data_IF_933153278107
#
_entry.id   IF_933153278107
#
_cell.length_a   1.000
_cell.length_b   1.000
_cell.length_c   1.000
_cell.angle_alpha   90.00
_cell.angle_beta   90.00
_cell.angle_gamma   90.00
#
_symmetry.space_group_name_H-M   'P 1'
#
loop_
_entity.id
_entity.type
_entity.pdbx_description
1 polymer ?
#
# COMPACT_ATOMS: atom_id res chain seq x y z
N UNK A 1 -24.71 -5.71 -14.94
CA UNK A 1 -24.75 -4.82 -14.21
C UNK A 1 -23.40 -4.18 -14.18
N UNK A 2 -24.02 -2.53 -14.05
CA UNK A 2 -22.81 -1.98 -14.09
C UNK A 2 -22.46 -1.93 -12.60
N UNK A 3 -20.93 -2.49 -12.69
CA UNK A 3 -20.45 -1.95 -10.97
C UNK A 3 -20.80 -0.79 -10.56
N UNK A 4 -21.01 -0.90 -9.14
CA UNK A 4 -20.88 0.20 -8.74
C UNK A 4 -19.50 0.88 -8.38
N UNK A 5 -19.64 2.23 -9.06
CA UNK A 5 -18.64 3.09 -8.77
C UNK A 5 -17.87 3.25 -7.35
N UNK A 6 -16.44 2.63 -7.33
CA UNK A 6 -15.52 2.31 -5.86
C UNK A 6 -15.47 3.85 -5.56
N UNK A 7 -15.45 5.01 -6.36
CA UNK A 7 -15.28 6.73 -5.90
C UNK A 7 -16.40 6.67 -4.49
N UNK A 8 -15.88 7.36 -3.38
CA UNK A 8 -16.97 7.43 -2.29
C UNK A 8 -16.98 9.28 -1.86
N UNK A 9 -15.97 9.74 -1.90
CA UNK A 9 -15.81 11.84 -2.62
C UNK A 9 -15.06 12.24 -2.72
N UNK A 10 -15.01 13.67 -3.22
CA UNK A 10 -14.10 13.94 -3.49
C UNK A 10 -14.24 15.83 -2.71
N UNK A 11 -12.77 15.94 -2.40
CA UNK A 11 -13.16 17.43 -1.72
C UNK A 11 -11.78 18.20 -2.03
N UNK A 12 -12.34 19.61 -1.58
CA UNK A 12 -11.12 20.49 -2.03
C UNK A 12 -10.46 21.22 -0.59
N UNK A 13 -8.88 21.37 -0.47
CA UNK A 13 -8.06 21.88 0.64
C UNK A 13 -7.66 23.26 0.06
N UNK A 14 -7.55 24.14 0.64
CA UNK A 14 -6.71 25.15 -0.10
C UNK A 14 -6.18 26.06 0.95
N UNK A 15 -4.96 26.22 0.95
CA UNK A 15 -3.90 26.86 1.58
C UNK A 15 -4.14 28.95 0.89
N UNK A 16 -4.76 29.24 1.89
CA UNK A 16 -4.33 30.83 1.91
C UNK A 16 -2.90 31.72 1.81
N UNK A 17 -3.37 33.17 0.92
CA UNK A 17 -1.76 33.89 1.14
C UNK A 17 -0.92 34.33 2.50
N UNK A 18 -2.19 33.72 3.80
CA UNK A 18 -1.42 34.03 5.06
C UNK A 18 -0.76 32.75 5.67
N UNK A 19 -1.08 31.65 4.78
CA UNK A 19 -0.22 30.53 5.15
C UNK A 19 -1.35 29.66 5.91
N UNK A 20 -3.07 29.53 5.87
CA UNK A 20 -3.63 28.92 6.86
C UNK A 20 -4.41 27.85 5.95
N UNK A 21 -4.16 26.77 5.92
CA UNK A 21 -5.08 25.99 5.37
C UNK A 21 -6.31 25.15 5.48
N UNK A 22 -7.21 25.18 4.75
CA UNK A 22 -8.88 25.37 5.09
C UNK A 22 -9.55 24.16 4.13
N UNK A 23 -10.32 22.86 4.68
CA UNK A 23 -11.42 22.54 3.58
C UNK A 23 -12.75 23.29 3.40
N UNK A 24 -12.78 23.74 1.98
CA UNK A 24 -13.47 24.28 1.75
C UNK A 24 -14.36 23.91 1.00
N UNK A 25 -14.53 22.63 0.56
CA UNK A 25 -15.82 21.98 -0.05
C UNK A 25 -15.53 20.61 0.03
N UNK A 26 -16.40 19.49 0.41
CA UNK A 26 -16.66 18.21 0.45
C UNK A 26 -18.06 17.57 -0.18
N UNK A 27 -17.59 16.74 -1.31
CA UNK A 27 -18.98 16.07 -1.17
C UNK A 27 -18.78 14.34 -1.87
N UNK A 28 -19.62 13.52 -1.00
CA UNK A 28 -20.55 13.38 -0.54
C UNK A 28 -19.39 13.98 1.07
N UNK A 29 -20.24 14.25 2.20
CA UNK A 29 -20.19 14.30 3.73
C UNK A 29 -18.97 13.25 3.75
N UNK A 30 -18.16 13.90 4.43
CA UNK A 30 -17.11 12.74 5.20
C UNK A 30 -16.73 12.94 6.64
N UNK A 31 -16.62 11.57 7.46
CA UNK A 31 -16.71 12.07 8.91
C UNK A 31 -15.51 13.07 9.72
N UNK A 32 -15.83 13.47 10.56
CA UNK A 32 -14.94 14.38 10.81
C UNK A 32 -13.35 13.75 11.42
N UNK A 33 -13.09 12.77 11.78
CA UNK A 33 -11.92 11.45 12.07
C UNK A 33 -11.36 11.61 10.74
N UNK A 34 -11.77 11.55 9.28
CA UNK A 34 -11.11 11.04 8.41
C UNK A 34 -11.20 12.76 7.76
N UNK A 35 -11.63 13.60 7.89
CA UNK A 35 -11.69 15.10 7.78
C UNK A 35 -9.92 15.52 7.98
N UNK A 36 -9.63 15.59 9.34
CA UNK A 36 -8.76 15.64 9.88
C UNK A 36 -7.68 15.32 9.37
N UNK A 37 -7.43 13.80 9.16
CA UNK A 37 -6.60 13.10 8.80
C UNK A 37 -6.21 13.36 7.70
N UNK A 38 -7.35 13.79 6.10
CA UNK A 38 -7.12 14.11 5.49
C UNK A 38 -6.16 15.73 4.94
N UNK A 39 -6.89 16.08 5.80
CA UNK A 39 -5.75 17.32 6.26
C UNK A 39 -4.46 17.74 6.43
N UNK A 40 -3.83 16.75 7.48
CA UNK A 40 -3.02 16.10 8.02
C UNK A 40 -2.36 15.96 6.59
N UNK A 41 -2.59 14.67 5.88
CA UNK A 41 -2.08 13.85 4.73
C UNK A 41 -1.35 15.50 3.50
N UNK A 42 -2.47 16.27 3.42
CA UNK A 42 -2.35 17.54 2.82
C UNK A 42 -0.96 17.90 2.60
N UNK A 43 -0.44 18.24 3.96
CA UNK A 43 1.05 18.57 4.11
C UNK A 43 1.09 20.32 3.77
N UNK A 44 -0.40 21.23 4.22
CA UNK A 44 -0.74 22.33 3.89
C UNK A 44 -0.30 23.52 4.81
N UNK A 45 -0.22 22.36 6.31
CA UNK A 45 -0.61 23.47 7.35
C UNK A 45 1.33 23.50 7.95
N UNK A 46 1.89 23.54 8.10
CA UNK A 46 3.03 23.34 8.59
C UNK A 46 4.34 24.47 7.44
N UNK A 47 5.08 25.33 8.32
CA UNK A 47 5.79 25.89 7.41
C UNK A 47 7.08 25.14 6.63
N UNK A 48 7.60 24.37 7.10
CA UNK A 48 8.55 23.54 6.71
C UNK A 48 8.13 22.38 6.26
N UNK A 49 6.80 22.10 5.96
CA UNK A 49 6.35 20.54 5.26
C UNK A 49 6.73 20.63 3.94
N UNK A 50 7.23 19.56 3.54
CA UNK A 50 7.25 18.94 2.13
C UNK A 50 6.05 19.10 1.39
N UNK A 51 5.49 19.74 0.65
CA UNK A 51 4.67 19.68 -0.33
C UNK A 51 4.99 18.47 -1.29
N UNK A 52 4.27 17.71 -0.77
CA UNK A 52 3.88 16.63 -2.36
C UNK A 52 3.27 16.70 -3.24
N UNK A 53 3.17 16.48 -4.57
CA UNK A 53 2.25 16.41 -5.17
C UNK A 53 1.36 15.82 -5.63
N UNK A 54 1.24 14.46 -5.31
CA UNK A 54 0.40 13.29 -5.07
C UNK A 54 0.84 12.25 -4.09
N UNK A 55 -0.23 11.95 -2.95
CA UNK A 55 0.22 10.83 -1.98
C UNK A 55 -1.43 10.55 -2.05
N UNK A 56 -1.08 9.25 -1.63
CA UNK A 56 -2.18 8.00 -1.25
C UNK A 56 -1.89 6.96 -0.19
N UNK A 57 -2.75 7.15 0.23
CA UNK A 57 -2.69 5.80 1.67
C UNK A 57 -4.16 5.13 1.93
N UNK A 58 -4.39 4.94 2.85
CA UNK A 58 -5.75 4.00 3.71
C UNK A 58 -5.59 4.17 5.43
N UNK A 59 -7.11 4.42 5.36
CA UNK A 59 -7.53 4.76 6.89
C UNK A 59 -8.86 3.78 7.01
N UNK A 60 -8.52 3.05 7.84
CA UNK A 60 -10.39 2.33 7.74
C UNK A 60 -10.56 1.51 7.11
N UNK A 61 -9.88 0.80 5.67
CA UNK A 61 -10.44 0.37 4.92
C UNK A 61 -10.73 1.08 3.39
N UNK A 62 -10.18 3.04 3.90
CA UNK A 62 -10.82 3.78 2.78
C UNK A 62 -9.80 4.29 2.20
N UNK A 63 -9.39 3.85 0.82
CA UNK A 63 -8.33 4.41 0.54
C UNK A 63 -8.55 5.74 0.06
N UNK A 64 -7.30 6.90 0.29
CA UNK A 64 -7.39 8.80 -0.50
C UNK A 64 -6.65 8.71 -1.29
N UNK A 65 -6.71 9.80 -1.97
CA UNK A 65 -5.80 10.31 -2.92
C UNK A 65 -5.66 11.42 -2.94
N UNK A 66 -4.44 12.11 -2.92
CA UNK A 66 -4.10 13.61 -2.92
C UNK A 66 -3.34 14.37 -4.12
N UNK A 67 -3.80 15.05 -4.69
CA UNK A 67 -3.33 15.62 -5.76
C UNK A 67 -3.29 17.28 -5.52
N UNK A 68 -1.70 17.29 -4.82
CA UNK A 68 -1.64 19.02 -4.58
C UNK A 68 -1.07 19.56 -5.31
N UNK A 69 -1.28 21.21 -6.39
CA UNK A 69 -0.85 21.97 -7.02
C UNK A 69 -0.86 23.41 -6.51
N UNK A 70 0.19 23.93 -6.44
CA UNK A 70 0.78 25.09 -6.63
C UNK A 70 -0.26 25.79 -7.19
N UNK A 71 -0.73 27.44 -7.32
CA UNK A 71 -1.66 28.25 -8.39
C UNK A 71 -0.03 29.49 -8.49
N UNK A 72 -0.34 29.00 -10.15
CA UNK A 72 1.09 30.02 -10.50
C UNK A 72 0.52 31.03 -11.23
N UNK A 73 -0.78 30.82 -11.82
CA UNK A 73 -1.62 32.17 -11.92
C UNK A 73 -2.66 32.53 -11.14
N UNK A 74 -2.83 33.77 -10.41
CA UNK A 74 -3.60 34.03 -9.38
C UNK A 74 -4.93 34.48 -10.02
N UNK A 75 -5.19 35.02 -11.16
CA UNK A 75 -6.39 34.80 -11.98
C UNK A 75 -8.01 34.57 -11.60
N UNK A 76 -7.87 33.86 -11.29
CA UNK A 76 -9.07 32.56 -10.61
C UNK A 76 -9.02 32.35 -9.21
N UNK A 77 -8.09 32.66 -8.99
CA UNK A 77 -7.36 31.99 -7.76
C UNK A 77 -6.63 33.17 -6.58
N UNK A 78 -6.89 34.12 -6.52
CA UNK A 78 -6.10 35.16 -5.93
C UNK A 78 -5.52 35.21 -4.87
N UNK A 79 -6.51 34.67 -3.77
CA UNK A 79 -6.08 34.65 -2.55
C UNK A 79 -5.37 33.08 -1.99
N UNK A 80 -5.24 32.21 -2.86
CA UNK A 80 -5.00 30.67 -2.67
C UNK A 80 -3.82 30.88 -3.13
N UNK A 81 -2.56 29.82 -2.20
CA UNK A 81 -1.23 29.50 -2.86
C UNK A 81 -1.22 28.36 -3.53
N UNK A 82 -1.77 26.87 -2.84
CA UNK A 82 -2.12 26.25 -2.78
C UNK A 82 -3.32 25.86 -2.93
N UNK A 83 -3.51 24.16 -3.53
CA UNK A 83 -4.83 23.63 -2.76
C UNK A 83 -4.84 22.33 -2.82
N UNK A 84 -4.95 21.29 -2.78
CA UNK A 84 -5.23 19.70 -2.47
C UNK A 84 -6.57 19.35 -3.23
N UNK A 85 -6.44 18.48 -4.25
CA UNK A 85 -7.79 17.35 -4.66
C UNK A 85 -7.63 16.59 -3.63
N UNK A 86 -8.52 16.37 -2.55
CA UNK A 86 -9.19 14.85 -2.11
C UNK A 86 -10.02 13.81 -2.50
N UNK A 87 -9.41 12.79 -3.09
CA UNK A 87 -10.10 11.86 -3.64
C UNK A 87 -10.01 10.40 -2.43
N UNK A 88 -11.51 9.99 -1.94
CA UNK A 88 -11.60 8.73 -1.51
C UNK A 88 -12.52 7.52 -2.19
N UNK A 89 -11.92 6.12 -1.98
CA UNK A 89 -12.53 5.03 -2.75
C UNK A 89 -11.89 3.99 -2.01
N UNK A 90 -12.82 3.13 -2.76
CA UNK A 90 -13.15 1.43 -2.32
C UNK A 90 -11.53 0.65 -2.51
N UNK A 91 -11.51 1.15 -3.92
CA UNK A 91 -10.60 0.15 -4.63
C UNK A 91 -8.66 0.92 -4.68
N UNK A 92 -7.77 -0.02 -4.70
CA UNK A 92 -6.61 0.34 -4.79
C UNK A 92 -6.33 1.13 -6.19
N UNK A 93 -6.06 2.15 -7.11
CA UNK A 93 -5.80 2.41 -8.17
C UNK A 93 -5.13 3.74 -8.00
N UNK A 94 -3.52 3.72 -7.48
CA UNK A 94 -3.10 5.29 -7.54
C UNK A 94 -3.20 5.77 -8.69
N UNK A 95 -3.05 5.13 -9.99
CA UNK A 95 -2.51 5.76 -11.40
C UNK A 95 -4.18 6.70 -11.80
N UNK A 96 -5.14 5.54 -11.63
CA UNK A 96 -6.67 6.40 -12.27
C UNK A 96 -7.08 7.06 -11.39
N UNK A 97 -6.67 7.30 -9.98
CA UNK A 97 -6.95 8.63 -9.20
C UNK A 97 -5.60 9.89 -9.35
N UNK A 98 -5.01 9.48 -10.00
CA UNK A 98 -3.60 10.51 -9.91
C UNK A 98 -4.44 11.10 -11.44
N UNK A 99 -4.66 10.21 -12.43
CA UNK A 99 -5.10 11.02 -13.41
C UNK A 99 -6.35 12.16 -13.69
N UNK A 100 -7.22 11.20 -12.75
CA UNK A 100 -8.57 11.79 -12.18
C UNK A 100 -8.11 13.21 -11.67
N UNK A 101 -7.47 13.02 -10.56
CA UNK A 101 -7.08 14.13 -9.63
C UNK A 101 -6.71 15.28 -10.57
N UNK A 102 -5.20 15.01 -11.71
CA UNK A 102 -4.71 16.23 -12.18
C UNK A 102 -5.95 17.08 -13.69
N UNK A 103 -6.56 16.36 -13.88
CA UNK A 103 -8.06 16.40 -14.70
C UNK A 103 -8.73 17.47 -13.41
N UNK A 104 -9.17 17.10 -12.62
CA UNK A 104 -10.17 18.16 -11.38
C UNK A 104 -9.30 19.08 -11.31
N UNK A 105 -7.72 18.60 -11.16
CA UNK A 105 -7.02 20.08 -10.06
C UNK A 105 -7.01 20.86 -11.39
N UNK A 106 -6.73 20.70 -12.80
CA UNK A 106 -7.11 21.80 -13.96
C UNK A 106 -7.60 22.32 -14.14
N UNK A 107 -8.99 21.74 -13.91
CA UNK A 107 -10.23 22.56 -14.29
C UNK A 107 -10.25 23.39 -13.03
N UNK A 108 -10.27 23.08 -11.80
CA UNK A 108 -10.26 23.95 -10.52
C UNK A 108 -9.13 25.04 -10.85
N UNK A 109 -8.01 25.30 -10.95
CA UNK A 109 -7.19 26.20 -11.57
C UNK A 109 -8.07 26.89 -12.69
N UNK A 110 -8.48 26.61 -13.54
CA UNK A 110 -8.98 27.49 -14.38
C UNK A 110 -10.32 28.35 -14.22
N UNK A 111 -11.23 27.54 -13.18
CA UNK A 111 -12.29 28.05 -13.04
C UNK A 111 -12.48 28.89 -12.12
N UNK A 112 -11.69 28.69 -10.95
CA UNK A 112 -12.24 28.40 -9.68
C UNK A 112 -12.82 28.76 -8.51
N UNK A 113 -13.93 27.11 -9.34
CA UNK A 113 -15.24 26.96 -8.71
C UNK A 113 -15.30 25.65 -8.65
N UNK A 114 -15.34 25.40 -7.14
CA UNK A 114 -15.81 23.67 -6.63
C UNK A 114 -16.97 23.03 -7.57
N UNK A 115 -17.84 24.00 -8.01
CA UNK A 115 -19.01 23.20 -8.72
C UNK A 115 -18.76 22.56 -10.06
N UNK A 116 -17.54 23.06 -10.69
CA UNK A 116 -16.98 22.46 -11.99
C UNK A 116 -15.79 20.68 -11.23
N UNK A 117 -15.36 21.00 -10.27
CA UNK A 117 -14.45 19.92 -9.57
C UNK A 117 -16.26 19.04 -9.43
N UNK A 118 -17.19 19.09 -8.87
CA UNK A 118 -18.30 18.42 -8.49
C UNK A 118 -19.27 17.77 -10.11
N UNK A 119 -19.16 18.82 -10.56
CA UNK A 119 -19.95 18.19 -12.36
C UNK A 119 -18.54 16.93 -13.10
N UNK A 120 -17.44 17.15 -12.72
CA UNK A 120 -16.51 16.25 -13.38
C UNK A 120 -16.62 14.86 -12.33
N UNK A 121 -17.06 14.91 -10.92
CA UNK A 121 -16.88 13.67 -9.89
C UNK A 121 -18.01 12.89 -10.79
N UNK A 122 -19.39 13.58 -10.77
CA UNK A 122 -20.80 13.08 -10.95
C UNK A 122 -20.97 12.72 -12.36
N UNK A 123 -19.63 12.93 -13.10
CA UNK A 123 -19.95 12.24 -14.39
C UNK A 123 -18.94 10.93 -14.85
N UNK A 124 -17.80 11.11 -13.89
CA UNK A 124 -17.41 9.99 -13.56
C UNK A 124 -18.11 8.73 -12.68
N UNK A 125 -18.92 9.41 -11.57
CA UNK A 125 -19.72 7.96 -10.73
C UNK A 125 -20.36 7.44 -11.83
N UNK A 126 -21.23 8.35 -12.78
CA UNK A 126 -22.61 8.03 -13.51
C UNK A 126 -21.99 7.51 -14.95
N UNK A 127 -21.47 7.81 -15.36
CA UNK A 127 -20.78 7.37 -16.84
C UNK A 127 -19.56 6.79 -16.62
N UNK A 128 -18.67 7.08 -16.10
CA UNK A 128 -17.38 6.75 -16.17
C UNK A 128 -16.32 8.05 -16.70
N UNK A 129 -16.84 8.77 -17.12
CA UNK A 129 -15.98 9.68 -17.92
C UNK A 129 -15.99 11.10 -17.43
N UNK A 130 -14.92 11.75 -17.39
CA UNK A 130 -14.63 13.02 -17.25
C UNK A 130 -13.76 13.52 -19.06
N UNK A 131 -14.93 14.50 -19.31
CA UNK A 131 -14.03 15.49 -20.55
C UNK A 131 -13.17 16.64 -20.03
N UNK A 132 -12.15 16.75 -20.59
CA UNK A 132 -11.76 18.04 -20.31
C UNK A 132 -11.19 18.88 -21.65
N UNK A 133 -11.32 20.33 -21.93
CA UNK A 133 -11.16 20.78 -22.91
C UNK A 133 -9.51 20.75 -23.64
N UNK A 134 -8.78 20.81 -22.25
CA UNK A 134 -7.56 21.11 -22.82
C UNK A 134 -6.70 19.69 -23.13
N UNK A 135 -7.06 18.72 -22.83
CA UNK A 135 -6.26 17.06 -21.71
C UNK A 135 -6.68 15.97 -22.22
N UNK A 136 -7.93 16.06 -23.47
CA UNK A 136 -8.57 15.04 -23.38
C UNK A 136 -9.46 14.19 -22.37
N UNK A 137 -9.85 13.34 -22.70
CA UNK A 137 -11.09 12.51 -21.93
C UNK A 137 -10.67 11.62 -21.33
N UNK A 138 -10.72 11.63 -19.82
CA UNK A 138 -10.44 10.55 -18.85
C UNK A 138 -11.40 9.60 -18.66
N UNK A 139 -11.42 8.02 -18.91
CA UNK A 139 -12.19 6.91 -19.06
C UNK A 139 -11.77 6.42 -17.60
N UNK A 140 -12.72 5.92 -16.70
CA UNK A 140 -12.74 5.00 -15.49
C UNK A 140 -12.02 3.31 -16.86
N UNK A 141 -12.51 3.24 -17.68
CA UNK A 141 -12.33 1.93 -18.47
C UNK A 141 -11.06 1.33 -18.69
N UNK A 142 -9.86 2.58 -18.80
CA UNK A 142 -8.59 2.59 -19.36
C UNK A 142 -7.33 2.23 -17.80
N UNK A 143 -8.47 2.16 -16.86
CA UNK A 143 -7.90 1.97 -15.57
C UNK A 143 -8.10 0.50 -14.78
N UNK A 144 -7.04 -0.31 -15.19
CA UNK A 144 -7.54 -1.88 -14.50
C UNK A 144 -7.10 -2.25 -13.33
N UNK A 145 -7.68 -2.86 -12.34
CA UNK A 145 -7.30 -2.78 -11.14
C UNK A 145 -5.65 -3.68 -11.15
N UNK A 146 -5.39 -5.08 -12.12
CA UNK A 146 -4.00 -5.42 -12.22
C UNK A 146 -2.86 -4.92 -12.48
N UNK A 147 -3.16 -4.16 -13.14
CA UNK A 147 -1.98 -3.04 -13.63
C UNK A 147 -1.88 -2.27 -12.92
N UNK A 148 -2.56 -2.01 -11.47
CA UNK A 148 -2.16 -1.33 -10.08
C UNK A 148 -1.51 -2.01 -9.34
N UNK A 149 -1.64 -3.07 -9.14
CA UNK A 149 -0.86 -4.25 -8.66
C UNK A 149 -0.37 -4.26 -8.98
N UNK A 150 0.37 -4.27 -10.13
CA UNK A 150 1.45 -4.93 -10.74
C UNK A 150 2.68 -3.87 -11.55
N UNK A 151 2.37 -2.24 -10.96
CA UNK A 151 2.77 -1.14 -11.58
C UNK A 151 3.99 -1.39 -10.45
N UNK A 152 4.50 -1.29 -9.54
CA UNK A 152 5.65 -1.75 -8.89
C UNK A 152 7.00 -2.60 -9.38
N UNK A 153 7.92 -2.59 -8.86
CA UNK A 153 8.75 -3.59 -9.71
C UNK A 153 9.67 -4.21 -8.43
N UNK A 154 9.29 -5.26 -8.50
CA UNK A 154 10.17 -6.69 -7.48
C UNK A 154 11.23 -6.68 -7.90
N UNK A 155 12.04 -6.83 -9.06
CA UNK A 155 13.11 -6.38 -10.01
C UNK A 155 14.49 -5.50 -8.99
N UNK A 156 13.57 -4.32 -8.50
CA UNK A 156 14.56 -3.15 -7.63
C UNK A 156 14.50 -3.83 -6.42
N UNK A 157 13.31 -4.22 -5.39
CA UNK A 157 13.54 -4.48 -4.38
C UNK A 157 14.90 -5.60 -4.27
N UNK A 158 14.15 -6.59 -4.87
CA UNK A 158 15.53 -7.92 -4.91
C UNK A 158 16.74 -7.39 -5.60
N UNK A 159 17.09 -6.18 -6.28
CA UNK A 159 18.39 -5.68 -6.32
C UNK A 159 19.23 -4.79 -5.82
N UNK A 160 17.96 -4.27 -4.73
CA UNK A 160 18.43 -3.75 -3.53
C UNK A 160 19.06 -4.01 -1.75
N UNK A 161 18.39 -5.42 -2.08
CA UNK A 161 18.49 -6.00 -0.53
C UNK A 161 18.80 -7.62 -0.96
N UNK A 162 18.50 -8.14 -2.61
CA UNK A 162 19.81 -9.25 -2.32
C UNK A 162 19.23 -10.27 -1.93
N UNK A 163 19.63 -11.46 -1.26
CA UNK A 163 19.20 -12.53 -1.14
C UNK A 163 18.67 -12.21 0.70
N UNK A 164 18.58 -11.09 1.31
CA UNK A 164 17.57 -10.73 2.57
C UNK A 164 16.24 -10.16 1.83
N UNK A 165 15.83 -10.20 0.94
CA UNK A 165 14.36 -10.43 0.43
C UNK A 165 13.82 -11.15 1.02
N UNK A 166 14.41 -12.45 0.88
CA UNK A 166 13.78 -13.67 2.07
C UNK A 166 13.05 -12.88 3.13
N UNK A 167 13.80 -12.02 3.40
CA UNK A 167 12.76 -11.96 5.00
C UNK A 167 11.71 -11.10 4.90
N UNK A 168 11.53 -10.28 3.88
CA UNK A 168 10.40 -9.71 3.52
C UNK A 168 9.44 -10.53 3.08
N UNK A 169 9.26 -11.58 1.85
CA UNK A 169 8.64 -12.68 2.38
C UNK A 169 8.01 -13.35 2.47
N UNK A 170 9.05 -13.69 3.87
CA UNK A 170 8.96 -14.45 4.74
C UNK A 170 7.93 -14.10 6.07
N UNK A 171 8.28 -12.74 6.28
CA UNK A 171 6.76 -11.28 7.40
C UNK A 171 6.30 -11.47 6.70
N UNK A 172 5.46 -11.35 5.32
CA UNK A 172 4.59 -11.15 3.95
C UNK A 172 3.90 -12.29 4.19
N UNK A 173 4.48 -13.69 4.20
CA UNK A 173 3.77 -15.04 4.16
C UNK A 173 2.95 -15.22 5.87
N UNK A 174 4.00 -14.82 6.51
CA UNK A 174 3.74 -15.14 8.17
C UNK A 174 2.40 -14.11 8.86
N UNK A 175 2.10 -12.81 7.98
CA UNK A 175 1.40 -11.82 8.24
C UNK A 175 1.87 -11.11 9.25
N UNK A 176 3.35 -10.71 9.42
CA UNK A 176 3.84 -9.97 10.15
C UNK A 176 3.51 -8.42 9.88
N UNK A 177 4.13 -7.90 10.67
CA UNK A 177 3.89 -6.23 10.62
C UNK A 177 5.70 -5.98 10.37
N UNK A 178 5.31 -5.00 9.06
CA UNK A 178 6.25 -5.02 8.07
C UNK A 178 6.26 -3.01 8.17
N UNK A 179 7.44 -2.46 8.67
CA UNK A 179 7.56 -0.92 8.57
C UNK A 179 8.79 -0.85 7.65
N UNK A 180 8.23 -0.10 6.99
CA UNK A 180 9.68 0.74 6.12
C UNK A 180 9.66 2.42 6.21
N UNK A 181 10.58 2.66 5.94
CA UNK A 181 11.08 3.74 6.22
C UNK A 181 11.89 4.90 4.92
N UNK A 182 11.45 5.76 4.49
CA UNK A 182 12.36 6.61 3.58
C UNK A 182 11.88 8.04 3.69
N UNK A 183 13.07 8.99 3.44
CA UNK A 183 12.77 10.30 3.78
C UNK A 183 11.37 11.08 2.24
N UNK A 184 11.79 10.18 1.53
CA UNK A 184 11.02 10.40 0.15
C UNK A 184 10.10 9.55 0.20
N UNK A 185 8.78 10.77 -0.32
CA UNK A 185 7.52 9.77 -0.15
C UNK A 185 6.87 8.94 -1.21
N UNK A 186 7.40 9.53 -2.79
CA UNK A 186 7.68 8.69 -3.75
C UNK A 186 7.92 7.27 -3.70
N UNK A 187 9.63 7.32 -3.22
CA UNK A 187 10.34 6.01 -2.81
C UNK A 187 9.40 5.12 -2.06
N UNK A 188 9.12 5.55 -0.89
CA UNK A 188 8.58 4.89 -0.44
C UNK A 188 7.37 4.45 -0.56
N UNK A 189 7.09 5.44 -0.88
CA UNK A 189 4.96 4.72 -1.79
C UNK A 189 5.04 3.41 -2.79
N UNK A 190 6.49 3.66 -3.79
CA UNK A 190 6.76 2.63 -4.90
C UNK A 190 6.92 1.27 -4.41
N UNK A 191 7.98 1.40 -3.17
CA UNK A 191 8.45 0.40 -2.56
C UNK A 191 7.32 -0.81 -1.45
N UNK A 192 6.45 0.29 -0.86
CA UNK A 192 5.76 -0.51 -0.02
C UNK A 192 4.76 -0.57 -1.20
N UNK A 193 3.97 -0.50 -2.33
CA UNK A 193 2.65 -0.91 -3.22
C UNK A 193 3.19 -2.01 -3.72
N UNK A 194 4.57 -2.26 -3.81
CA UNK A 194 5.22 -3.75 -4.45
C UNK A 194 5.22 -4.84 -3.81
N UNK A 195 5.51 -4.84 -2.72
CA UNK A 195 5.34 -5.67 -1.35
C UNK A 195 4.13 -6.67 -1.46
N UNK A 196 3.01 -6.62 -1.40
CA UNK A 196 1.87 -7.54 -1.43
C UNK A 196 2.00 -8.65 -2.87
N UNK A 197 3.01 -7.99 -3.83
CA UNK A 197 3.15 -9.32 -4.95
C UNK A 197 3.91 -9.82 -4.58
N UNK A 198 4.67 -10.25 -3.53
CA UNK A 198 5.56 -11.33 -3.12
C UNK A 198 4.28 -12.57 -2.55
N UNK A 199 3.41 -11.94 -2.34
CA UNK A 199 1.99 -13.00 -1.58
C UNK A 199 1.46 -12.82 -2.58
N UNK A 200 1.25 -13.06 -3.90
CA UNK A 200 0.35 -13.02 -4.87
C UNK A 200 -0.81 -14.13 -4.69
N UNK A 201 -0.85 -14.98 -4.03
CA UNK A 201 -1.56 -15.79 -3.90
C UNK A 201 -3.27 -15.05 -3.23
N UNK A 202 -3.10 -14.29 -2.62
CA UNK A 202 -3.86 -13.23 -1.31
C UNK A 202 -4.29 -12.35 -2.24
N UNK A 203 -3.67 -11.71 -2.96
CA UNK A 203 -4.28 -10.15 -3.85
C UNK A 203 -4.68 -9.74 -3.26
N UNK A 204 -4.37 -9.18 -1.88
CA UNK A 204 -4.39 -8.32 -0.69
C UNK A 204 -3.87 -6.99 -0.58
N UNK A 205 -4.51 -5.85 -0.87
CA UNK A 205 -3.72 -4.53 -0.84
C UNK A 205 -4.48 -3.91 0.39
N UNK A 206 -5.51 -4.72 0.87
CA UNK A 206 -5.58 -3.80 2.12
C UNK A 206 -4.96 -3.84 3.36
N UNK A 207 -3.32 -4.83 3.71
CA UNK A 207 -2.71 -4.57 4.38
C UNK A 207 -1.59 -3.13 3.97
N UNK A 208 -1.49 -3.15 3.12
CA UNK A 208 -0.82 -1.27 2.55
C UNK A 208 -1.33 -0.48 3.33
N UNK A 209 -0.57 0.21 4.23
CA UNK A 209 -0.75 1.77 5.02
C UNK A 209 0.39 2.72 4.39
N UNK A 210 0.76 2.26 2.74
CA UNK A 210 1.89 3.40 2.03
C UNK A 210 2.40 5.05 2.88
N UNK A 211 1.68 5.39 3.59
CA UNK A 211 2.02 6.66 4.00
C UNK A 211 1.47 7.01 5.62
N UNK A 212 1.93 7.01 6.79
CA UNK A 212 1.40 6.87 8.18
C UNK A 212 2.41 8.27 9.02
N UNK A 213 2.03 8.62 9.94
CA UNK A 213 2.27 9.31 11.21
C UNK A 213 2.85 9.04 12.04
N UNK A 214 3.95 9.24 12.95
CA UNK A 214 4.11 8.76 13.85
C UNK A 214 2.94 9.59 15.02
N UNK A 215 1.78 9.82 14.79
CA UNK A 215 0.82 10.60 15.96
C UNK A 215 -0.33 8.93 16.35
N UNK A 216 -0.68 9.57 17.39
CA UNK A 216 -1.37 8.79 18.34
C UNK A 216 -2.44 7.94 17.77
N UNK A 217 -3.56 8.35 16.90
CA UNK A 217 -4.46 8.22 15.99
C UNK A 217 -4.34 7.13 15.10
N UNK A 218 -3.13 7.55 14.28
CA UNK A 218 -2.83 6.33 12.92
C UNK A 218 -1.92 5.56 13.68
N UNK A 219 -1.15 5.15 14.86
CA UNK A 219 -0.66 4.30 15.56
C UNK A 219 -1.62 3.10 15.99
N UNK A 220 -2.70 4.16 16.93
CA UNK A 220 -4.03 2.85 17.46
C UNK A 220 -4.61 2.14 16.23
N UNK A 221 -4.67 2.99 15.13
CA UNK A 221 -5.55 2.56 13.85
C UNK A 221 -4.39 1.20 13.81
N UNK A 222 -3.20 1.45 13.26
CA UNK A 222 -2.48 0.72 12.97
C UNK A 222 -2.21 -1.19 13.68
N UNK A 223 -2.25 -0.51 15.03
CA UNK A 223 -2.11 -1.49 15.98
C UNK A 223 -3.25 -2.69 16.09
N UNK A 224 -4.69 -1.98 15.64
CA UNK A 224 -5.76 -2.70 15.54
C UNK A 224 -5.07 -3.67 14.22
N UNK A 225 -4.69 -3.48 13.53
CA UNK A 225 -4.47 -4.37 12.11
C UNK A 225 -3.25 -5.91 12.61
N UNK A 226 -3.27 -7.23 12.18
CA UNK A 226 -2.59 -8.35 12.76
C UNK A 226 -1.22 -8.26 12.08
N UNK A 227 -1.49 -7.74 10.96
CA UNK A 227 -0.09 -7.87 10.29
C UNK A 227 -0.42 -6.37 9.08
N UNK A 228 0.49 -6.03 8.57
CA UNK A 228 0.73 -4.94 7.85
C UNK A 228 2.05 -4.60 7.02
N UNK A 229 1.75 -3.63 5.90
CA UNK A 229 3.11 -3.01 5.68
C UNK A 229 2.88 -1.79 5.48
N UNK A 230 3.32 -0.37 6.19
CA UNK A 230 3.63 0.40 6.59
C UNK A 230 4.58 1.42 6.28
N UNK A 231 4.35 2.54 5.75
CA UNK A 231 5.81 3.84 5.41
C UNK A 231 5.58 4.87 6.12
N UNK A 232 6.37 4.99 6.20
CA UNK A 232 6.79 6.53 7.11
C UNK A 232 8.44 6.87 6.48
N UNK A 233 8.10 7.98 6.57
CA UNK A 233 8.83 9.66 6.16
C UNK A 233 9.84 9.76 7.44
N UNK A 234 9.35 9.34 8.81
CA UNK A 234 9.99 10.04 10.45
C UNK A 234 10.97 8.81 10.06
N UNK A 235 12.34 9.16 10.61
CA UNK A 235 13.40 8.35 10.93
C UNK A 235 13.13 7.53 12.50
N UNK A 236 12.46 8.40 13.07
CA UNK A 236 12.08 8.04 14.48
C UNK A 236 10.90 6.62 14.59
N UNK A 237 10.47 6.47 13.80
CA UNK A 237 10.04 5.07 13.79
C UNK A 237 10.74 4.13 14.47
N UNK A 238 12.22 3.71 14.07
CA UNK A 238 13.21 3.37 14.09
C UNK A 238 12.67 2.41 16.19
N UNK A 239 12.98 3.44 16.40
CA UNK A 239 12.66 3.38 17.67
C UNK A 239 11.34 3.02 18.40
N UNK A 240 10.64 2.53 17.61
CA UNK A 240 9.23 1.71 18.06
C UNK A 240 8.78 0.37 17.39
N UNK A 241 10.26 -0.09 17.96
CA UNK A 241 10.14 -1.84 17.85
C UNK A 241 8.49 -3.06 18.17
N UNK A 242 7.63 -1.74 18.93
CA UNK A 242 6.59 -1.83 19.37
C UNK A 242 5.59 -1.98 18.32
N UNK A 243 5.62 -1.69 16.95
CA UNK A 243 4.74 -1.40 16.43
C UNK A 243 5.16 -2.34 15.07
N UNK A 244 6.65 -2.76 15.19
CA UNK A 244 7.10 -3.82 13.74
C UNK A 244 7.56 -5.38 14.29
N UNK A 245 7.83 -5.92 13.46
CA UNK A 245 8.53 -7.49 13.35
C UNK A 245 9.86 -7.41 12.59
N UNK A 246 9.38 -6.64 11.24
CA UNK A 246 10.69 -6.16 10.25
C UNK A 246 10.49 -4.66 10.00
N UNK A 247 11.66 -4.42 10.60
CA UNK A 247 11.75 -2.91 10.06
C UNK A 247 13.29 -3.22 8.89
N UNK A 248 12.49 -2.08 7.74
CA UNK A 248 13.56 -1.48 6.27
C UNK A 248 13.51 -0.22 6.08
N UNK A 249 14.84 -0.15 6.44
CA UNK A 249 15.61 0.96 6.54
C UNK A 249 16.00 1.10 4.64
N UNK A 250 15.22 1.97 3.62
CA UNK A 250 15.61 1.72 2.23
C UNK A 250 17.07 2.87 1.63
N UNK A 251 17.21 3.76 2.63
CA UNK A 251 18.00 4.30 2.80
C UNK A 251 19.74 3.93 2.76
N UNK A 252 19.67 3.16 3.52
CA UNK A 252 20.65 2.21 3.74
C UNK A 252 20.20 1.02 3.49
N UNK A 253 19.42 0.68 3.05
CA UNK A 253 19.62 -0.57 2.17
C UNK A 253 19.67 -1.37 3.05
N UNK A 254 19.11 -1.56 4.58
CA UNK A 254 19.01 -2.48 5.44
C UNK A 254 17.53 -3.31 5.98
N UNK A 255 17.57 -4.10 6.39
CA UNK A 255 16.50 -5.05 6.99
C UNK A 255 16.84 -5.83 8.49
N UNK A 256 15.96 -5.32 9.74
CA UNK A 256 16.27 -5.29 10.88
C UNK A 256 14.91 -6.20 11.30
N UNK A 257 15.26 -7.76 11.59
CA UNK A 257 14.12 -8.34 12.82
C UNK A 257 14.31 -7.41 14.08
N UNK A 258 13.22 -7.47 14.75
CA UNK A 258 12.61 -6.42 15.85
C UNK A 258 13.09 -8.16 17.34
N UNK A 259 13.22 -7.96 18.18
CA UNK A 259 14.01 -8.93 18.88
C UNK A 259 12.64 -10.32 19.21
N UNK A 260 12.15 -9.33 18.98
CA UNK A 260 10.42 -10.39 20.06
C UNK A 260 9.79 -11.23 18.54
N UNK A 261 11.05 -11.23 17.67
CA UNK A 261 10.52 -11.11 16.05
C UNK A 261 11.38 -12.63 15.64
N UNK A 262 12.28 -12.20 16.13
CA UNK A 262 13.62 -13.61 16.24
C UNK A 262 13.49 -15.07 15.85
N UNK A 263 12.83 -15.87 16.40
CA UNK A 263 12.40 -16.92 17.11
C UNK A 263 11.38 -17.15 15.87
N UNK A 264 10.58 -16.61 15.56
CA UNK A 264 9.65 -17.01 14.50
C UNK A 264 9.86 -16.56 13.62
N UNK A 265 10.40 -15.94 13.11
CA UNK A 265 11.29 -15.54 11.78
C UNK A 265 12.47 -16.27 11.15
N UNK A 266 13.17 -17.32 11.99
CA UNK A 266 14.20 -18.35 12.23
C UNK A 266 14.49 -18.51 10.99
N UNK A 267 15.59 -18.40 10.00
CA UNK A 267 15.39 -19.04 9.18
C UNK A 267 16.40 -20.14 8.23
N UNK A 268 16.26 -21.24 7.50
CA UNK A 268 16.61 -22.37 7.16
C UNK A 268 17.01 -23.06 6.21
N UNK A 269 17.00 -23.77 5.78
CA UNK A 269 17.08 -24.09 4.35
C UNK A 269 16.23 -24.33 2.95
N UNK A 270 15.14 -24.31 3.30
CA UNK A 270 14.10 -23.18 2.89
C UNK A 270 14.02 -22.17 2.43
N UNK A 271 14.49 -21.72 3.12
CA UNK A 271 14.17 -20.13 2.99
C UNK A 271 15.32 -19.31 2.20
N UNK A 272 16.56 -20.24 2.64
CA UNK A 272 17.79 -20.09 1.49
C UNK A 272 17.45 -20.51 -0.34
N UNK A 273 16.61 -21.41 -0.04
CA UNK A 273 16.85 -22.07 -1.61
C UNK A 273 15.15 -21.53 -1.99
N UNK A 274 14.57 -20.93 -1.65
CA UNK A 274 13.28 -19.94 -1.59
C UNK A 274 14.21 -18.40 -2.41
N UNK A 275 14.92 -18.22 -1.57
CA UNK A 275 15.79 -17.14 -1.33
C UNK A 275 16.50 -16.47 -3.00
N UNK A 276 17.57 -18.39 -3.21
CA UNK A 276 17.97 -18.21 -4.16
C UNK A 276 17.38 -18.22 -5.69
N UNK A 277 15.92 -18.73 -5.51
CA UNK A 277 14.64 -18.60 -6.47
C UNK A 277 14.29 -17.28 -7.15
N UNK A 278 14.05 -16.04 -5.83
CA UNK A 278 13.80 -15.46 -6.15
C UNK A 278 15.05 -14.23 -6.60
N UNK A 279 16.23 -14.19 -5.96
CA UNK A 279 17.26 -13.39 -6.67
C UNK A 279 17.57 -13.97 -8.46
N UNK A 280 17.70 -15.32 -8.45
CA UNK A 280 17.55 -15.72 -9.65
C UNK A 280 16.67 -15.50 -10.66
N UNK A 281 15.71 -15.38 -10.60
CA UNK A 281 14.53 -15.00 -11.16
C UNK A 281 14.52 -14.02 -11.35
N UNK A 282 14.93 -12.34 -10.00
CA UNK A 282 15.02 -11.05 -10.85
C UNK A 282 16.12 -10.35 -11.29
N UNK A 283 17.23 -11.50 -11.03
CA UNK A 283 18.68 -11.23 -11.63
C UNK A 283 18.43 -11.42 -13.26
N UNK A 284 17.40 -12.44 -14.04
CA UNK A 284 17.16 -12.32 -15.17
C UNK A 284 17.00 -11.54 -15.92
N UNK A 285 17.77 -10.98 -17.45
CA UNK A 285 17.16 -9.80 -17.70
C UNK A 285 16.38 -10.10 -18.40
N UNK A 286 16.22 -10.85 -19.11
CA UNK A 286 15.27 -11.50 -20.14
C UNK A 286 13.52 -11.84 -19.46
N UNK A 287 13.80 -11.89 -17.96
CA UNK A 287 12.24 -11.74 -17.47
C UNK A 287 11.63 -10.59 -16.78
N UNK A 288 10.25 -10.26 -17.30
CA UNK A 288 9.69 -8.80 -16.93
C UNK A 288 9.71 -9.36 -15.55
N UNK A 289 8.96 -8.20 -14.58
CA UNK A 289 8.36 -8.19 -12.97
C UNK A 289 7.08 -9.34 -13.13
N UNK A 290 6.49 -9.42 -14.03
CA UNK A 290 4.92 -10.04 -14.02
C UNK A 290 5.96 -11.53 -14.01
N UNK A 291 6.76 -12.08 -14.36
CA UNK A 291 7.32 -13.34 -14.80
C UNK A 291 7.42 -13.58 -13.68
N UNK A 292 8.98 -12.95 -12.92
CA UNK A 292 9.42 -13.00 -11.48
C UNK A 292 8.35 -12.89 -10.42
N UNK A 293 7.19 -12.45 -10.89
CA UNK A 293 6.01 -12.36 -9.73
C UNK A 293 5.19 -13.97 -9.81
N UNK A 294 4.95 -14.61 -11.38
CA UNK A 294 4.93 -16.04 -11.11
C UNK A 294 5.38 -16.91 -10.56
N UNK A 295 7.25 -16.88 -11.09
CA UNK A 295 8.00 -17.87 -10.32
C UNK A 295 7.82 -17.64 -9.02
N UNK A 296 7.53 -16.48 -8.43
CA UNK A 296 7.67 -16.60 -6.74
C UNK A 296 6.60 -17.07 -6.36
N UNK A 297 5.02 -16.66 -7.15
CA UNK A 297 3.83 -17.12 -6.82
C UNK A 297 3.78 -19.02 -7.01
N UNK A 298 4.68 -19.49 -8.21
CA UNK A 298 4.52 -20.71 -7.88
C UNK A 298 5.15 -21.50 -6.88
N UNK A 299 6.41 -21.07 -6.76
CA UNK A 299 6.93 -21.37 -5.29
C UNK A 299 5.92 -21.54 -3.93
N UNK A 300 5.29 -20.75 -3.60
CA UNK A 300 4.68 -20.15 -2.88
C UNK A 300 3.24 -21.11 -2.97
N UNK A 301 2.42 -21.35 -4.16
CA UNK A 301 1.81 -22.66 -4.33
C UNK A 301 2.46 -23.52 -4.07
N UNK A 302 3.29 -24.37 -4.46
CA UNK A 302 4.07 -25.38 -4.28
C UNK A 302 4.08 -25.83 -2.65
N UNK A 303 4.27 -24.87 -1.86
CA UNK A 303 4.96 -24.95 -0.30
C UNK A 303 3.43 -24.66 0.55
N UNK A 304 2.09 -24.19 -0.19
CA UNK A 304 0.77 -24.20 -0.13
C UNK A 304 0.06 -25.53 0.12
N UNK A 305 0.38 -26.15 -1.51
CA UNK A 305 0.57 -27.72 -1.24
C UNK A 305 0.92 -28.29 -0.30
N UNK A 306 2.00 -28.15 0.42
CA UNK A 306 2.97 -28.99 0.88
C UNK A 306 1.83 -29.03 2.25
N UNK A 307 1.86 -27.93 2.64
CA UNK A 307 1.08 -27.49 3.80
C UNK A 307 -0.89 -28.02 3.66
N UNK A 308 -1.05 -27.93 2.54
CA UNK A 308 -2.33 -29.05 2.53
C UNK A 308 -2.80 -30.00 2.44
N UNK A 309 -1.37 -30.58 2.13
CA UNK A 309 -1.22 -32.24 2.26
C UNK A 309 -1.03 -32.65 3.57
N UNK A 310 -0.77 -31.83 4.35
CA UNK A 310 -0.51 -32.37 5.83
C UNK A 310 -1.96 -31.88 6.36
N UNK A 311 -3.25 -32.07 6.13
CA UNK A 311 -4.24 -32.12 6.62
C UNK A 311 -4.70 -33.82 6.55
N UNK A 312 -5.54 -34.22 7.64
CA UNK A 312 -5.49 -35.40 7.67
C UNK A 312 -7.21 -35.84 6.94
N UNK A 313 -7.75 -34.83 6.76
CA UNK A 313 -8.66 -35.38 5.66
C UNK A 313 -8.65 -34.85 4.26
N UNK A 314 -9.42 -35.63 2.98
CA UNK A 314 -9.51 -35.10 1.62
C UNK A 314 -10.22 -34.32 1.90
N UNK A 315 -11.26 -33.91 2.56
CA UNK A 315 -12.25 -33.13 2.19
C UNK A 315 -11.58 -31.61 2.13
N UNK A 316 -10.65 -31.49 3.24
CA UNK A 316 -10.08 -30.38 3.37
C UNK A 316 -10.54 -29.12 4.50
N UNK A 317 -11.69 -30.06 5.40
CA UNK A 317 -12.10 -29.42 6.73
C UNK A 317 -11.75 -29.81 7.80
N UNK A 318 -10.60 -30.85 7.95
CA UNK A 318 -9.81 -30.81 9.19
C UNK A 318 -9.18 -29.92 9.35
N UNK A 319 -8.31 -29.78 10.24
CA UNK A 319 -6.84 -28.26 10.63
C UNK A 319 -6.04 -29.08 11.03
N UNK A 320 -4.93 -28.81 10.57
CA UNK A 320 -3.65 -28.84 11.12
C UNK A 320 -2.95 -28.60 12.37
N UNK A 321 -2.79 -30.14 13.14
CA UNK A 321 -2.54 -29.78 14.26
C UNK A 321 -0.61 -30.04 14.64
N UNK A 322 -0.03 -29.32 15.91
CA UNK A 322 1.61 -29.41 15.71
C UNK A 322 1.91 -30.41 15.97
N UNK A 323 1.24 -31.69 16.23
CA UNK A 323 1.82 -33.22 16.47
C UNK A 323 1.70 -33.47 15.30
N UNK A 324 0.83 -33.76 14.08
CA UNK A 324 0.86 -33.41 12.79
C UNK A 324 2.16 -33.17 11.92
N UNK A 325 2.73 -31.71 12.30
CA UNK A 325 3.47 -31.12 11.71
C UNK A 325 5.10 -31.98 12.38
N UNK A 326 4.96 -32.10 13.77
CA UNK A 326 5.90 -33.14 14.69
C UNK A 326 6.65 -34.15 13.56
N UNK A 327 5.30 -35.16 13.39
CA UNK A 327 5.61 -36.64 12.90
C UNK A 327 6.31 -36.50 11.29
N UNK A 328 6.42 -34.81 10.85
CA UNK A 328 7.05 -35.00 9.75
C UNK A 328 8.79 -34.90 10.02
N UNK A 329 9.10 -34.69 11.00
CA UNK A 329 10.21 -34.42 11.21
C UNK A 329 11.19 -33.53 10.51
N UNK A 330 10.33 -32.48 9.93
CA UNK A 330 11.07 -31.39 9.36
C UNK A 330 12.06 -30.74 10.48
N UNK A 331 13.26 -30.29 9.81
CA UNK A 331 14.35 -29.23 10.45
C UNK A 331 13.47 -28.39 11.18
N UNK A 332 13.60 -27.74 12.55
CA UNK A 332 13.10 -27.00 13.39
C UNK A 332 12.80 -25.29 13.08
N UNK A 333 13.17 -25.05 11.94
CA UNK A 333 13.37 -23.76 10.77
C UNK A 333 11.96 -23.68 10.33
N UNK A 334 12.12 -25.01 9.43
CA UNK A 334 11.30 -25.16 8.68
C UNK A 334 9.39 -25.40 8.93
N UNK A 335 9.80 -26.46 10.08
CA UNK A 335 8.77 -26.46 10.95
C UNK A 335 7.65 -25.42 11.43
N UNK A 336 8.87 -24.46 12.25
CA UNK A 336 7.93 -23.40 12.95
C UNK A 336 7.59 -22.48 11.69
N UNK A 337 8.05 -22.18 10.59
CA UNK A 337 7.86 -22.16 9.34
C UNK A 337 6.66 -22.68 9.27
N UNK A 338 6.64 -23.33 8.99
CA UNK A 338 4.97 -24.44 8.32
C UNK A 338 4.29 -24.09 9.36
N UNK A 339 4.00 -24.06 10.89
CA UNK A 339 3.62 -23.82 12.00
C UNK A 339 2.74 -22.34 11.54
N UNK A 340 3.85 -21.18 11.68
CA UNK A 340 3.47 -20.16 11.58
C UNK A 340 2.58 -19.90 10.34
N UNK A 341 2.79 -20.35 8.93
CA UNK A 341 1.91 -20.44 7.55
C UNK A 341 0.96 -20.97 7.80
N UNK A 342 0.74 -22.14 8.69
CA UNK A 342 -0.37 -22.68 8.89
C UNK A 342 -2.07 -22.03 9.26
N UNK A 343 -1.40 -21.16 10.51
CA UNK A 343 -2.03 -20.00 11.24
C UNK A 343 -2.67 -18.98 10.55
N UNK A 344 -1.15 -18.63 9.31
CA UNK A 344 -1.46 -17.18 8.81
C UNK A 344 -2.68 -17.63 8.13
N UNK A 345 -2.69 -18.90 7.21
CA UNK A 345 -3.51 -19.32 6.28
C UNK A 345 -4.97 -19.71 6.45
N UNK A 346 -5.15 -19.84 8.24
CA UNK A 346 -6.19 -20.04 8.92
C UNK A 346 -6.23 -21.52 8.47
N UNK A 347 -5.15 -22.19 8.71
CA UNK A 347 -5.48 -23.88 8.67
C UNK A 347 -4.69 -24.76 9.70
N UNK A 348 -4.63 -23.64 10.47
CA UNK A 348 -4.11 -24.09 12.37
C UNK A 348 -5.29 -24.52 13.02
N UNK A 349 -5.08 -25.71 13.82
CA UNK A 349 -6.51 -26.05 14.73
C UNK A 349 -5.87 -25.17 15.83
N UNK A 350 -6.31 -24.35 16.75
CA UNK A 350 -5.89 -23.45 18.00
C UNK A 350 -6.87 -24.17 18.99
#
# INVERSE_FOLDING_TARGET
MAGTCPMLSVGLVEKDTNGDALWVWCYPTITAELRELLLRKCSLTGENDVIHTFVFGQFRRTWYYITTTQVQDPTALSKVTHFSLVLTAKDFNPEKYAAFGRVLCRTYMKYGNPARIMEGYISVVTNGICQSEENGSFFTKDYDAKKAYLAGSVKDIVSQFGMETIILYTGLMLKKRVVVYHPHIEALQEFTRTLPTFIWHRQDWSILHPYMHLNHDELEALKACTGYVAGFTDLKVIDRPDIYDVFVNLVESEIIIAPHAKETMAMGKLHKDIGQLIVQSAGDPDKSDGRVIKDISQKTKEILTILASLRPDEDGKSKITLEILKERHFPPPTESFLYHLAAAEQMLQI
#
